data_IF_374652991473
#
_entry.id   IF_374652991473
#
_cell.length_a   1.000
_cell.length_b   1.000
_cell.length_c   1.000
_cell.angle_alpha   90.00
_cell.angle_beta   90.00
_cell.angle_gamma   90.00
#
_symmetry.space_group_name_H-M   'P 1'
#
loop_
_entity.id
_entity.type
_entity.pdbx_description
1 polymer ?
#
# COMPACT_ATOMS: atom_id res chain seq x y z
N UNK A 1 -17.03 -9.98 1.74
CA UNK A 1 -15.48 -9.83 1.66
C UNK A 1 -14.99 -8.63 0.80
N UNK A 2 -14.03 -7.95 0.93
CA UNK A 2 -13.51 -6.75 0.68
C UNK A 2 -11.62 -7.11 0.32
N UNK A 3 -12.03 -7.28 -1.18
CA UNK A 3 -10.43 -7.36 -1.41
C UNK A 3 -10.13 -5.49 -1.47
N UNK A 4 -8.42 -5.46 -1.48
CA UNK A 4 -7.92 -4.35 -1.47
C UNK A 4 -6.50 -4.52 -2.16
N UNK A 5 -5.94 -2.86 -2.90
CA UNK A 5 -5.10 -3.41 -3.76
C UNK A 5 -4.21 -1.90 -3.40
N UNK A 6 -3.11 -2.03 -3.12
CA UNK A 6 -1.94 -1.34 -2.91
C UNK A 6 -1.04 -1.15 -4.02
N UNK A 7 -0.77 -0.55 -4.60
CA UNK A 7 -0.28 -0.49 -6.31
C UNK A 7 1.54 0.02 -5.78
N UNK A 8 1.66 0.46 -4.67
CA UNK A 8 3.24 1.47 -4.14
C UNK A 8 3.05 1.06 -2.66
N UNK A 9 2.82 0.12 -2.14
CA UNK A 9 3.24 -0.48 -0.72
C UNK A 9 4.85 0.11 -0.25
N UNK A 10 4.30 0.28 1.00
CA UNK A 10 5.73 0.61 1.86
C UNK A 10 5.88 0.38 3.22
N UNK A 11 7.18 0.23 3.71
CA UNK A 11 7.31 -0.33 5.13
C UNK A 11 7.62 1.18 5.74
N UNK A 12 7.06 1.54 6.56
CA UNK A 12 6.55 2.92 6.93
C UNK A 12 7.66 2.48 8.44
N UNK A 13 8.62 3.71 8.59
CA UNK A 13 9.64 3.48 9.29
C UNK A 13 9.60 4.68 10.15
N UNK A 14 8.51 4.54 11.60
CA UNK A 14 8.53 5.56 12.72
C UNK A 14 9.80 6.00 13.70
N UNK A 15 10.51 6.92 13.54
CA UNK A 15 10.89 7.44 14.60
C UNK A 15 10.57 8.16 15.94
N UNK A 16 10.45 8.17 17.24
CA UNK A 16 9.92 9.04 18.12
C UNK A 16 11.23 9.93 18.74
N UNK A 17 11.35 11.33 18.51
CA UNK A 17 12.74 12.06 18.80
C UNK A 17 11.80 12.83 19.97
N UNK A 18 13.13 13.28 21.22
CA UNK A 18 12.47 14.49 21.60
C UNK A 18 12.19 15.41 21.44
N UNK A 19 12.98 15.68 20.50
CA UNK A 19 13.17 17.10 19.68
C UNK A 19 13.97 16.68 18.36
N UNK A 20 13.33 16.76 17.21
CA UNK A 20 13.91 17.11 16.13
C UNK A 20 14.75 18.46 15.76
N UNK A 21 16.23 18.43 15.94
CA UNK A 21 16.95 19.69 15.34
C UNK A 21 17.15 19.20 13.95
N UNK A 22 17.55 20.34 13.06
CA UNK A 22 18.22 20.09 12.16
C UNK A 22 19.65 20.96 11.80
N UNK A 23 20.13 20.33 11.36
CA UNK A 23 21.89 20.37 11.27
C UNK A 23 22.72 19.60 12.13
N UNK A 24 21.21 18.70 13.19
CA UNK A 24 22.40 17.93 14.44
C UNK A 24 21.98 16.58 14.19
N UNK A 25 22.93 15.86 15.00
CA UNK A 25 22.67 14.15 15.16
C UNK A 25 21.45 13.90 16.10
N UNK A 26 20.48 13.80 15.53
CA UNK A 26 19.29 13.89 16.37
C UNK A 26 19.49 11.99 17.06
N UNK A 27 19.12 11.59 18.02
CA UNK A 27 18.68 10.38 18.45
C UNK A 27 16.93 9.97 19.15
N UNK A 28 16.62 9.01 18.41
CA UNK A 28 15.47 8.61 18.65
C UNK A 28 15.07 7.94 19.95
N UNK A 29 14.21 8.06 20.77
CA UNK A 29 13.91 7.15 21.69
C UNK A 29 13.39 5.85 21.44
N UNK A 30 12.83 5.51 20.60
CA UNK A 30 11.80 4.85 20.17
C UNK A 30 12.03 4.47 18.68
N UNK A 31 11.38 3.01 17.99
CA UNK A 31 11.38 3.11 17.04
C UNK A 31 10.29 1.44 16.55
N UNK A 32 9.39 2.37 15.79
CA UNK A 32 8.79 0.80 15.09
C UNK A 32 8.34 1.17 13.23
N UNK A 33 7.59 0.17 12.69
CA UNK A 33 7.97 -0.89 11.84
C UNK A 33 6.46 -1.10 11.65
N UNK A 34 5.72 -0.44 10.37
CA UNK A 34 4.29 -0.85 9.41
C UNK A 34 4.23 -0.93 8.42
N UNK A 35 3.34 -1.76 8.07
CA UNK A 35 3.16 -2.59 6.83
C UNK A 35 2.22 -0.92 6.06
N UNK A 36 2.89 -0.36 5.42
CA UNK A 36 2.02 0.70 4.97
C UNK A 36 1.65 0.56 3.56
N UNK A 37 0.85 1.43 3.23
CA UNK A 37 0.19 2.20 1.78
C UNK A 37 -1.39 1.77 2.07
N UNK A 38 -1.89 2.67 1.77
CA UNK A 38 -3.45 3.17 1.84
C UNK A 38 -4.24 1.64 1.58
N UNK A 39 -4.18 1.12 0.75
CA UNK A 39 -5.30 -0.04 0.51
C UNK A 39 -4.54 -1.53 1.78
N UNK A 40 -3.77 -1.12 2.03
CA UNK A 40 -3.01 -2.26 3.18
C UNK A 40 -3.55 -1.87 4.53
N UNK A 41 -3.71 -0.56 4.78
CA UNK A 41 -4.40 0.26 5.85
C UNK A 41 -6.01 -0.14 5.65
N UNK A 42 -6.67 0.14 5.15
CA UNK A 42 -8.03 -0.62 4.74
C UNK A 42 -8.42 -1.87 5.66
N UNK A 43 -7.47 -2.64 4.38
CA UNK A 43 -7.82 -4.18 5.00
C UNK A 43 -6.86 -4.45 6.31
N UNK A 44 -6.16 -3.68 6.89
CA UNK A 44 -5.80 -3.72 8.27
C UNK A 44 -7.10 -3.55 9.33
N UNK A 45 -7.51 -2.23 8.75
CA UNK A 45 -8.79 -1.68 9.38
C UNK A 45 -10.31 -2.58 9.39
N UNK A 46 -10.25 -3.24 8.10
CA UNK A 46 -11.27 -4.30 8.15
C UNK A 46 -10.93 -5.43 8.50
N UNK A 47 -10.05 -6.30 8.85
CA UNK A 47 -9.47 -7.30 9.09
C UNK A 47 -9.81 -6.61 11.33
N UNK A 48 -9.55 -5.81 11.87
CA UNK A 48 -9.43 -5.23 13.22
C UNK A 48 -11.43 -5.49 13.61
N UNK A 49 -12.02 -5.23 12.61
CA UNK A 49 -13.73 -5.06 12.66
C UNK A 49 -14.06 -6.35 12.86
N UNK A 50 -13.41 -7.22 12.52
CA UNK A 50 -13.80 -8.05 12.14
C UNK A 50 -13.97 -9.15 11.17
N UNK A 51 -13.98 -8.18 10.10
CA UNK A 51 -14.18 -8.35 8.30
C UNK A 51 -13.64 -8.44 7.76
N UNK A 52 -14.05 -9.81 6.65
CA UNK A 52 -13.26 -10.71 5.57
C UNK A 52 -12.29 -9.85 4.78
N UNK A 53 -11.02 -9.67 4.44
CA UNK A 53 -10.37 -9.14 3.67
C UNK A 53 -9.26 -9.83 3.03
N UNK A 54 -8.97 -9.45 1.80
CA UNK A 54 -7.44 -10.03 1.51
C UNK A 54 -6.70 -8.78 0.73
N UNK A 55 -5.86 -8.32 0.98
CA UNK A 55 -4.53 -7.43 0.51
C UNK A 55 -4.26 -7.68 -0.31
N UNK A 56 -3.80 -7.33 -1.46
CA UNK A 56 -3.32 -7.21 -3.06
C UNK A 56 -2.42 -5.95 -3.18
N UNK A 57 -1.30 -6.37 -3.97
CA UNK A 57 -0.58 -5.76 -4.51
C UNK A 57 0.71 -5.94 -4.80
N UNK A 58 2.52 -5.26 -5.33
CA UNK A 58 3.47 -5.61 -5.70
C UNK A 58 4.46 -5.81 -4.16
N UNK A 59 5.13 -6.64 -4.13
CA UNK A 59 6.00 -6.73 -2.69
C UNK A 59 7.21 -7.45 -3.24
N UNK A 60 8.76 -6.67 -2.68
CA UNK A 60 9.82 -7.28 -3.20
C UNK A 60 11.06 -6.50 -2.48
N UNK A 61 11.79 -7.24 -2.06
CA UNK A 61 13.15 -7.00 -1.65
C UNK A 61 13.12 -7.27 0.58
N UNK A 62 14.08 -7.10 0.80
CA UNK A 62 13.88 -7.39 2.27
C UNK A 62 12.91 -6.18 3.08
N UNK A 63 12.44 -5.25 2.78
CA UNK A 63 11.67 -4.42 3.49
C UNK A 63 10.03 -4.97 2.87
N UNK A 64 10.08 -5.51 2.09
CA UNK A 64 8.68 -6.36 1.75
C UNK A 64 8.65 -8.10 2.51
N UNK A 65 10.01 -8.45 2.52
CA UNK A 65 9.64 -9.61 3.34
C UNK A 65 9.21 -9.20 4.57
N UNK A 66 9.63 -7.82 5.37
CA UNK A 66 9.41 -7.36 6.90
C UNK A 66 7.80 -6.88 6.77
N UNK A 67 7.40 -6.16 5.41
CA UNK A 67 6.16 -6.39 5.43
C UNK A 67 5.15 -7.38 5.60
N UNK A 68 5.54 -8.25 4.78
CA UNK A 68 4.61 -9.77 4.94
C UNK A 68 4.03 -9.96 6.30
N UNK A 69 5.94 -10.05 6.90
CA UNK A 69 5.76 -10.91 8.17
C UNK A 69 5.27 -9.96 9.23
N UNK A 70 4.79 -8.39 9.48
CA UNK A 70 4.22 -8.12 10.13
C UNK A 70 2.84 -8.04 9.80
N UNK A 71 2.32 -7.70 8.62
CA UNK A 71 0.17 -8.65 7.98
C UNK A 71 0.22 -9.83 8.61
N UNK A 72 1.72 -11.04 8.84
CA UNK A 72 1.14 -12.28 9.36
C UNK A 72 0.79 -12.30 10.80
N UNK A 73 1.99 -11.30 11.16
CA UNK A 73 1.54 -11.52 13.02
C UNK A 73 0.55 -10.67 13.15
N UNK A 74 0.28 -9.50 12.33
CA UNK A 74 -1.26 -9.17 12.81
C UNK A 74 -2.52 -9.94 12.19
N UNK A 75 -2.27 -11.20 11.72
CA UNK A 75 -3.34 -12.00 11.25
C UNK A 75 -4.20 -11.23 9.67
N UNK A 76 -3.62 -10.56 9.33
CA UNK A 76 -4.09 -10.01 8.34
C UNK A 76 -4.29 -10.55 6.85
N UNK A 77 -4.69 -11.29 6.10
CA UNK A 77 -4.65 -12.12 4.72
C UNK A 77 -4.25 -11.38 3.62
N UNK A 78 -2.77 -11.61 2.83
CA UNK A 78 -2.66 -10.82 1.46
C UNK A 78 -2.17 -12.32 0.59
N UNK A 79 -2.51 -11.76 -0.52
CA UNK A 79 -1.42 -12.09 -1.95
C UNK A 79 -0.88 -11.01 -2.98
N UNK A 80 -0.32 -11.16 -2.51
CA UNK A 80 0.54 -9.71 -2.92
C UNK A 80 1.51 -10.76 -4.33
N UNK A 81 1.69 -9.98 -5.41
CA UNK A 81 2.46 -10.50 -6.54
C UNK A 81 4.04 -9.55 -6.23
N UNK A 82 5.29 -10.82 -6.15
CA UNK A 82 6.48 -10.21 -5.86
C UNK A 82 6.75 -10.05 -7.35
N UNK A 83 7.92 -8.53 -6.85
CA UNK A 83 8.34 -7.96 -8.17
C UNK A 83 10.26 -8.23 -7.43
N UNK A 84 10.96 -7.41 -8.41
CA UNK A 84 12.36 -7.49 -8.79
C UNK A 84 12.92 -6.66 -7.82
N UNK A 85 11.86 -5.60 -8.09
CA UNK A 85 12.46 -3.96 -6.86
C UNK A 85 12.00 -3.93 -5.56
N UNK A 86 12.81 -3.51 -4.67
CA UNK A 86 12.75 -3.43 -3.06
C UNK A 86 10.85 -2.28 -3.21
N UNK A 87 10.00 -3.03 -2.44
CA UNK A 87 9.60 -1.90 -2.18
C UNK A 87 10.21 -0.42 -1.28
N UNK A 88 9.46 1.04 -1.54
CA UNK A 88 9.74 1.94 -0.74
C UNK A 88 9.59 1.64 0.82
N UNK A 89 10.45 2.64 1.23
CA UNK A 89 10.62 2.86 2.72
C UNK A 89 10.06 4.01 2.92
N UNK A 90 8.98 4.61 3.57
CA UNK A 90 9.12 5.73 4.49
C UNK A 90 9.47 6.19 5.71
N UNK A 91 9.70 7.22 6.03
CA UNK A 91 10.80 7.88 7.52
C UNK A 91 9.72 8.73 7.52
N UNK A 92 9.36 8.71 9.31
CA UNK A 92 8.35 9.60 9.75
C UNK A 92 8.81 9.50 10.88
N UNK A 93 9.11 10.85 11.18
CA UNK A 93 9.54 11.57 12.99
C UNK A 93 8.53 12.41 12.87
N UNK A 94 8.43 11.44 14.62
CA UNK A 94 7.30 12.04 15.89
C UNK A 94 8.16 13.41 16.14
N UNK A 95 7.73 13.85 17.14
CA UNK A 95 8.61 15.11 17.42
C UNK A 95 7.86 15.37 18.91
N UNK A 96 8.23 15.31 19.82
CA UNK A 96 7.32 15.22 20.96
C UNK A 96 7.65 16.16 21.81
N UNK A 97 8.56 17.38 21.63
CA UNK A 97 8.77 18.71 21.82
C UNK A 97 7.49 19.80 21.24
N UNK A 98 6.89 19.19 19.89
CA UNK A 98 5.81 20.07 19.70
C UNK A 98 4.96 19.46 19.06
N UNK A 99 4.23 18.15 19.74
CA UNK A 99 3.64 17.42 18.86
C UNK A 99 3.29 17.16 17.50
N UNK A 100 4.55 17.08 16.38
CA UNK A 100 4.56 17.24 14.99
C UNK A 100 4.96 15.70 14.38
N UNK A 101 4.90 15.62 13.29
CA UNK A 101 5.42 14.93 12.76
C UNK A 101 5.88 15.35 10.96
N UNK A 102 6.80 14.69 10.77
CA UNK A 102 7.82 14.92 9.50
C UNK A 102 7.74 13.97 8.81
N UNK A 103 7.49 13.87 7.68
CA UNK A 103 7.17 12.35 6.50
C UNK A 103 8.55 12.75 5.28
N UNK A 104 8.94 11.96 5.14
CA UNK A 104 9.92 11.51 4.06
C UNK A 104 9.59 10.24 3.12
N UNK A 105 8.86 10.78 2.14
CA UNK A 105 8.14 9.27 1.35
C UNK A 105 9.60 9.34 0.26
N UNK A 106 10.09 7.80 0.11
CA UNK A 106 10.63 7.60 -0.96
C UNK A 106 9.44 7.05 -2.08
N UNK A 107 10.37 7.18 -3.19
CA UNK A 107 9.31 6.55 -4.22
C UNK A 107 9.47 5.05 -4.43
N UNK A 108 8.37 4.68 -5.02
CA UNK A 108 8.37 3.15 -5.40
C UNK A 108 9.39 2.84 -6.24
N UNK A 109 9.12 1.73 -6.29
CA UNK A 109 10.29 0.93 -7.56
C UNK A 109 9.45 0.87 -8.83
N UNK A 110 10.08 0.88 -9.82
CA UNK A 110 9.86 0.68 -11.57
C UNK A 110 9.22 -0.45 -11.38
N UNK A 111 8.04 -0.83 -12.19
CA UNK A 111 7.03 -2.30 -11.92
C UNK A 111 7.33 -2.16 -13.58
N UNK A 112 7.90 -3.37 -13.75
CA UNK A 112 8.06 -4.16 -15.30
C UNK A 112 6.39 -4.81 -16.31
N UNK A 113 5.97 -4.68 -16.99
CA UNK A 113 5.04 -5.10 -17.72
C UNK A 113 4.57 -6.35 -17.63
N UNK A 114 5.48 -7.64 -17.38
CA UNK A 114 5.07 -8.72 -17.02
C UNK A 114 4.74 -9.10 -15.42
N UNK A 115 5.85 -7.75 -14.34
CA UNK A 115 5.03 -8.27 -12.94
C UNK A 115 3.61 -7.17 -12.98
N UNK A 116 3.21 -5.65 -13.72
CA UNK A 116 2.01 -5.39 -13.49
C UNK A 116 1.11 -6.14 -14.53
N UNK A 117 0.50 -7.01 -15.61
CA UNK A 117 0.42 -8.23 -15.73
C UNK A 117 0.12 -9.20 -14.96
N UNK A 118 0.72 -9.87 -14.03
CA UNK A 118 0.85 -10.82 -12.88
C UNK A 118 -0.14 -10.42 -12.38
N UNK A 119 -0.07 -8.81 -11.55
CA UNK A 119 -1.00 -8.45 -10.75
C UNK A 119 -2.21 -8.40 -11.32
N UNK A 120 -2.79 -7.63 -12.35
CA UNK A 120 -3.62 -7.39 -12.70
C UNK A 120 -4.72 -8.60 -13.53
N UNK A 121 -3.68 -9.69 -13.83
CA UNK A 121 -4.47 -11.32 -13.94
C UNK A 121 -4.98 -11.70 -12.71
N UNK A 122 -4.24 -11.60 -11.55
CA UNK A 122 -5.40 -11.93 -10.32
C UNK A 122 -6.45 -10.83 -9.95
N UNK A 123 -6.29 -9.69 -10.04
CA UNK A 123 -7.57 -9.19 -10.07
C UNK A 123 -8.21 -8.94 -10.79
N UNK A 124 -8.13 -9.59 -12.22
CA UNK A 124 -9.17 -9.97 -13.14
C UNK A 124 -10.25 -11.20 -12.72
N UNK A 125 -9.54 -11.88 -12.33
CA UNK A 125 -10.35 -13.11 -11.41
C UNK A 125 -10.21 -13.52 -10.24
N UNK A 126 -10.87 -12.59 -9.40
CA UNK A 126 -10.77 -12.49 -7.78
C UNK A 126 -11.80 -13.70 -7.24
N UNK A 127 -11.23 -14.48 -7.04
CA UNK A 127 -11.24 -16.21 -6.30
C UNK A 127 -11.35 -16.03 -4.86
N UNK A 128 -12.24 -16.01 -3.83
CA UNK A 128 -13.51 -15.94 -4.06
C UNK A 128 -13.97 -14.41 -4.30
N UNK A 129 -14.90 -14.44 -5.12
CA UNK A 129 -15.61 -13.04 -5.57
C UNK A 129 -15.44 -11.96 -4.56
N UNK A 130 -15.20 -11.23 -4.14
CA UNK A 130 -15.20 -9.78 -3.23
C UNK A 130 -16.82 -9.03 -3.40
N UNK A 131 -17.32 -8.58 -2.57
CA UNK A 131 -18.75 -7.84 -2.02
C UNK A 131 -17.82 -6.03 -2.93
N UNK A 132 -16.77 -5.92 -2.45
CA UNK A 132 -16.11 -4.44 -2.88
C UNK A 132 -14.78 -4.65 -3.32
N UNK A 133 -13.92 -4.48 -4.07
CA UNK A 133 -12.48 -3.75 -4.24
C UNK A 133 -12.27 -2.13 -4.47
N UNK A 134 -11.18 -2.12 -3.12
CA UNK A 134 -10.71 -1.28 -2.68
C UNK A 134 -9.49 -1.21 -3.60
N UNK A 135 -9.35 0.43 -4.52
CA UNK A 135 -8.30 0.90 -5.11
C UNK A 135 -7.40 1.89 -4.31
N UNK A 136 -6.30 1.76 -3.66
CA UNK A 136 -6.06 2.98 -3.02
C UNK A 136 -4.51 3.09 -2.95
N UNK A 137 -4.28 4.48 -2.95
CA UNK A 137 -2.98 5.11 -3.19
C UNK A 137 -2.39 5.38 -4.29
N UNK A 138 -0.91 6.22 -4.65
CA UNK A 138 -0.10 6.30 -5.77
C UNK A 138 0.35 4.72 -6.06
N UNK A 139 0.57 5.58 -7.69
CA UNK A 139 0.74 4.41 -8.91
C UNK A 139 2.32 4.54 -8.68
N UNK A 140 2.94 3.56 -8.94
CA UNK A 140 4.82 3.40 -8.56
C UNK A 140 5.10 3.74 -10.13
N UNK A 141 6.37 4.11 -10.23
CA UNK A 141 7.15 4.13 -11.70
C UNK A 141 6.82 2.66 -12.88
N UNK A 142 6.69 3.38 -13.82
CA UNK A 142 6.60 1.97 -14.90
C UNK A 142 5.17 1.46 -14.54
N UNK A 143 4.04 2.20 -13.86
CA UNK A 143 2.62 1.54 -14.24
C UNK A 143 1.92 3.00 -15.18
N UNK A 144 1.40 2.60 -15.91
CA UNK A 144 -0.15 3.81 -16.88
C UNK A 144 -0.60 4.34 -15.35
N UNK A 145 -1.13 5.92 -15.66
CA UNK A 145 -1.75 6.52 -14.96
C UNK A 145 -3.18 5.77 -14.90
N UNK A 146 -3.64 5.17 -16.19
CA UNK A 146 -5.12 5.04 -16.06
C UNK A 146 -5.21 3.67 -15.75
N UNK A 147 -4.03 3.46 -14.98
CA UNK A 147 -4.57 1.60 -14.42
C UNK A 147 -5.42 1.20 -13.53
N UNK A 148 -6.17 2.49 -12.81
CA UNK A 148 -7.54 2.22 -11.72
C UNK A 148 -8.27 1.93 -12.76
N UNK A 149 -8.44 3.45 -13.50
CA UNK A 149 -9.59 2.91 -14.23
C UNK A 149 -9.69 1.37 -14.75
N UNK A 150 -8.60 0.56 -15.69
CA UNK A 150 -8.72 -0.33 -15.70
C UNK A 150 -8.92 -1.48 -15.25
N UNK A 151 -8.67 -1.74 -13.73
CA UNK A 151 -9.12 -2.15 -12.81
C UNK A 151 -10.20 -2.16 -12.15
N UNK A 152 -10.91 -0.94 -12.20
CA UNK A 152 -12.96 -0.45 -12.44
C UNK A 152 -13.63 -1.58 -12.92
N UNK A 153 -12.52 -1.08 -14.65
CA UNK A 153 -13.77 -1.71 -15.63
C UNK A 153 -13.56 -3.12 -15.28
N UNK A 154 -12.76 -3.82 -15.56
CA UNK A 154 -12.29 -5.64 -14.82
C UNK A 154 -13.27 -6.03 -13.74
N UNK A 155 -13.25 -5.07 -12.70
CA UNK A 155 -14.55 -5.28 -11.79
C UNK A 155 -15.82 -5.64 -11.64
N UNK A 156 -16.13 -4.25 -12.38
CA UNK A 156 -17.32 -3.81 -13.23
C UNK A 156 -18.37 -5.07 -13.77
N UNK A 157 -17.00 -5.50 -14.70
CA UNK A 157 -17.44 -6.86 -15.19
C UNK A 157 -18.19 -7.96 -14.76
N UNK A 158 -17.12 -7.91 -13.72
CA UNK A 158 -17.37 -9.08 -12.28
C UNK A 158 -18.39 -8.99 -11.64
N UNK A 159 -19.23 -7.89 -11.88
CA UNK A 159 -20.23 -7.12 -11.36
C UNK A 159 -19.54 -6.90 -9.15
N UNK A 160 -18.28 -6.73 -9.26
CA UNK A 160 -17.76 -6.42 -8.49
C UNK A 160 -17.98 -4.92 -7.77
N UNK A 161 -17.88 -4.11 -6.39
CA UNK A 161 -18.48 -2.97 -6.12
C UNK A 161 -16.79 -2.47 -6.05
N UNK A 162 -16.87 -1.42 -6.53
CA UNK A 162 -15.59 -0.05 -6.30
C UNK A 162 -15.53 0.75 -5.88
N UNK A 163 -14.76 1.16 -4.85
CA UNK A 163 -13.91 2.12 -4.26
C UNK A 163 -12.57 2.72 -4.86
N UNK A 164 -12.97 4.07 -5.25
CA UNK A 164 -11.32 4.72 -5.36
C UNK A 164 -10.72 5.54 -4.61
N UNK A 165 -9.86 5.40 -3.70
CA UNK A 165 -9.18 6.46 -2.63
C UNK A 165 -7.72 6.68 -3.25
N UNK A 166 -7.76 7.57 -4.26
CA UNK A 166 -6.24 8.08 -4.94
C UNK A 166 -5.97 9.34 -4.80
N UNK A 167 -5.24 9.80 -5.16
CA UNK A 167 -4.38 11.40 -5.35
C UNK A 167 -4.52 11.95 -6.70
N UNK A 168 -4.82 13.20 -7.07
CA UNK A 168 -4.32 14.09 -8.59
C UNK A 168 -5.17 13.31 -9.42
N UNK A 169 -3.90 12.83 -10.59
CA UNK A 169 -3.82 12.39 -11.74
C UNK A 169 -4.37 11.03 -11.76
N UNK A 170 -4.46 9.65 -10.89
CA UNK A 170 -4.48 8.49 -10.64
C UNK A 170 -6.32 8.60 -10.19
N UNK A 171 -6.86 9.47 -9.60
CA UNK A 171 -8.11 9.40 -9.01
C UNK A 171 -8.98 10.25 -10.62
N UNK A 172 -8.50 11.66 -10.85
CA UNK A 172 -9.33 11.91 -12.24
C UNK A 172 -9.16 10.81 -13.26
N UNK A 173 -8.42 9.91 -13.67
CA UNK A 173 -8.06 8.70 -14.71
C UNK A 173 -9.03 7.88 -14.26
N UNK A 174 -9.18 7.44 -12.77
CA UNK A 174 -9.72 6.35 -12.59
C UNK A 174 -11.46 6.31 -12.50
N UNK A 175 -12.03 7.82 -12.94
CA UNK A 175 -13.29 8.23 -12.82
C UNK A 175 -13.90 8.33 -13.55
N UNK A 176 -13.04 8.56 -15.04
CA UNK A 176 -13.19 8.44 -16.68
C UNK A 176 -13.98 7.01 -16.93
#
# INVERSE_FOLDING_TARGET
MIATVTLNPSLDKTFTVERLVLEEANRWTSMRRDPGGKGINVSRVVHELRGKTIAYGFVGGIDGDILKQLLQQQGVPFDFTTIKGDIRSNLIITNLSNNSQTRIDAPGPTISKSELGSLTGKITYLEPKPDYLVLAGSVPPGVPDDIYKKLIEAAKKQGIRTVLDSDEEWLKEGIK
#
